data_IF_193032436187
#
_entry.id   IF_193032436187
#
_cell.length_a   1.000
_cell.length_b   1.000
_cell.length_c   1.000
_cell.angle_alpha   90.00
_cell.angle_beta   90.00
_cell.angle_gamma   90.00
#
_symmetry.space_group_name_H-M   'P 1'
#
loop_
_entity.id
_entity.type
_entity.pdbx_description
1 polymer ?
#
# COMPACT_ATOMS: atom_id res chain seq x y z
N UNK A 1 7.78 -17.28 -14.47
CA UNK A 1 6.98 -16.69 -14.74
C UNK A 1 5.71 -16.56 -15.50
N UNK A 2 5.20 -17.74 -15.17
CA UNK A 2 3.72 -18.40 -15.42
C UNK A 2 2.90 -17.88 -13.88
N UNK A 3 3.09 -17.48 -12.66
CA UNK A 3 2.47 -17.31 -11.37
C UNK A 3 2.04 -16.01 -11.80
N UNK A 4 2.75 -15.03 -12.53
CA UNK A 4 2.05 -13.76 -11.88
C UNK A 4 1.11 -13.20 -13.21
N UNK A 5 1.23 -14.12 -14.19
CA UNK A 5 0.11 -14.10 -15.18
C UNK A 5 -1.54 -14.46 -14.46
N UNK A 6 -1.58 -16.10 -13.60
CA UNK A 6 -2.53 -16.45 -13.22
C UNK A 6 -3.33 -15.12 -11.92
N UNK A 7 -2.22 -14.61 -11.48
CA UNK A 7 -2.86 -13.18 -10.29
C UNK A 7 -3.24 -12.44 -11.29
N UNK A 8 -2.80 -11.90 -12.41
CA UNK A 8 -3.50 -11.35 -12.98
C UNK A 8 -4.73 -11.32 -13.46
N UNK A 9 -5.33 -12.54 -14.09
CA UNK A 9 -5.95 -13.19 -14.56
C UNK A 9 -7.34 -13.23 -13.79
N UNK A 10 -6.73 -13.86 -12.04
CA UNK A 10 -7.82 -13.64 -11.39
C UNK A 10 -8.30 -12.38 -10.57
N UNK A 11 -7.56 -11.25 -10.75
CA UNK A 11 -7.87 -9.55 -11.31
C UNK A 11 -8.88 -9.75 -11.84
N UNK A 12 -9.26 -9.91 -12.49
CA UNK A 12 -10.33 -9.58 -13.61
C UNK A 12 -11.67 -10.02 -13.50
N UNK A 13 -11.40 -11.55 -13.12
CA UNK A 13 -12.57 -12.33 -12.76
C UNK A 13 -13.40 -11.66 -11.26
N UNK A 14 -13.17 -11.01 -10.13
CA UNK A 14 -13.64 -11.31 -9.07
C UNK A 14 -13.42 -9.86 -8.08
N UNK A 15 -13.52 -8.67 -8.41
CA UNK A 15 -13.44 -7.55 -8.11
C UNK A 15 -13.19 -7.38 -6.82
N UNK A 16 -14.71 -7.64 -5.75
CA UNK A 16 -14.80 -8.19 -4.50
C UNK A 16 -13.95 -9.16 -3.60
N UNK A 17 -13.13 -9.95 -4.46
CA UNK A 17 -11.90 -10.85 -3.54
C UNK A 17 -10.61 -9.95 -3.86
N UNK A 18 -10.30 -9.39 -4.53
CA UNK A 18 -9.49 -8.88 -5.23
C UNK A 18 -9.04 -7.95 -3.98
N UNK A 19 -9.54 -7.27 -3.20
CA UNK A 19 -9.22 -6.26 -2.26
C UNK A 19 -9.12 -7.23 -0.73
N UNK A 20 -9.80 -8.69 -1.06
CA UNK A 20 -9.23 -9.50 0.13
C UNK A 20 -7.77 -10.28 -0.22
N UNK A 21 -7.03 -10.15 -0.95
CA UNK A 21 -5.50 -10.06 -1.62
C UNK A 21 -4.91 -9.17 -1.52
N UNK A 22 -5.10 -7.90 -1.50
CA UNK A 22 -4.22 -6.68 -1.46
C UNK A 22 -3.76 -6.59 0.31
N UNK A 23 -3.84 -7.03 0.82
CA UNK A 23 -3.62 -7.24 2.35
C UNK A 23 -2.40 -8.38 2.41
N UNK A 24 -2.33 -9.47 1.35
CA UNK A 24 -1.33 -9.92 0.96
C UNK A 24 -0.36 -9.71 0.21
N UNK A 25 -0.90 -8.73 -1.14
CA UNK A 25 -0.04 -8.92 -2.39
C UNK A 25 0.75 -7.41 -2.12
N UNK A 26 0.12 -6.61 -1.68
CA UNK A 26 0.73 -5.07 -1.05
C UNK A 26 2.34 -5.59 -0.62
N UNK A 27 2.31 -6.22 0.97
CA UNK A 27 3.55 -6.35 1.41
C UNK A 27 4.59 -7.19 0.80
N UNK A 28 3.77 -8.18 -0.56
CA UNK A 28 4.94 -8.65 -1.51
C UNK A 28 5.57 -7.85 -2.41
N UNK A 29 4.54 -7.13 -2.97
CA UNK A 29 5.01 -5.88 -4.01
C UNK A 29 5.93 -4.99 -2.90
N UNK A 30 5.71 -4.77 -1.90
CA UNK A 30 6.74 -3.80 -1.07
C UNK A 30 8.40 -4.55 -0.93
N UNK A 31 8.40 -6.22 -1.27
CA UNK A 31 9.82 -6.71 -0.73
C UNK A 31 10.12 -6.65 -2.39
N UNK A 32 9.54 -6.91 -3.38
CA UNK A 32 9.79 -6.59 -4.64
C UNK A 32 10.49 -5.04 -5.02
N UNK A 33 10.54 -3.98 -4.84
CA UNK A 33 10.52 -3.01 -4.67
C UNK A 33 11.66 -2.58 -4.08
N UNK A 34 12.40 -3.49 -2.96
CA UNK A 34 13.82 -3.67 -2.22
C UNK A 34 15.00 -4.40 -3.15
N UNK A 35 14.30 -5.25 -4.25
CA UNK A 35 15.17 -6.08 -5.40
C UNK A 35 16.37 -4.52 -5.99
N UNK A 36 17.07 -5.20 -5.79
CA UNK A 36 18.11 -4.35 -6.90
C UNK A 36 18.45 -3.99 -8.57
N UNK A 37 17.47 -4.22 -9.01
CA UNK A 37 17.48 -4.63 -10.17
C UNK A 37 16.24 -3.65 -11.06
N UNK A 38 16.64 -2.97 -11.92
CA UNK A 38 15.79 -1.43 -12.09
C UNK A 38 14.74 -1.99 -12.78
N UNK A 39 14.95 -3.01 -13.94
CA UNK A 39 13.47 -3.80 -13.90
C UNK A 39 12.11 -4.80 -13.28
N UNK A 40 13.32 -5.15 -12.04
CA UNK A 40 12.27 -5.74 -11.00
C UNK A 40 11.19 -4.72 -10.43
N UNK A 41 12.22 -3.30 -9.66
CA UNK A 41 11.67 -2.09 -9.13
C UNK A 41 10.94 -1.81 -10.51
N UNK A 42 10.92 -1.42 -11.61
CA UNK A 42 9.54 -0.73 -12.52
C UNK A 42 8.36 -1.35 -12.69
N UNK A 43 8.60 -3.31 -12.97
CA UNK A 43 7.65 -4.09 -12.83
C UNK A 43 6.79 -3.46 -11.36
N UNK A 44 7.32 -3.90 -10.23
CA UNK A 44 6.67 -3.43 -8.71
C UNK A 44 5.93 -2.11 -8.71
N UNK A 45 6.71 -1.29 -9.66
CA UNK A 45 5.59 0.44 -9.93
C UNK A 45 4.87 0.00 -10.53
N UNK A 46 4.54 -0.27 -11.66
CA UNK A 46 3.70 -0.40 -12.42
C UNK A 46 2.38 -1.52 -11.74
N UNK A 47 2.82 -2.38 -11.14
CA UNK A 47 1.76 -3.70 -10.50
C UNK A 47 0.98 -2.17 -9.10
N UNK A 48 2.19 -1.21 -8.34
CA UNK A 48 1.07 -0.15 -7.38
C UNK A 48 0.25 0.66 -8.18
N UNK A 49 0.78 0.66 -9.28
CA UNK A 49 -0.13 1.98 -9.78
C UNK A 49 -1.36 1.41 -10.31
N UNK A 50 -1.27 0.29 -10.86
CA UNK A 50 -2.69 -0.92 -11.37
C UNK A 50 -3.06 -1.11 -10.06
N UNK A 51 -2.80 -1.01 -9.09
CA UNK A 51 -3.70 -1.31 -8.05
C UNK A 51 -4.32 0.37 -7.16
N UNK A 52 -3.44 1.11 -7.63
CA UNK A 52 -3.99 2.69 -7.45
C UNK A 52 -5.13 2.72 -8.58
N UNK A 53 -5.38 2.20 -9.54
CA UNK A 53 -6.39 2.29 -10.05
C UNK A 53 -7.70 1.77 -9.86
N UNK A 54 -7.64 0.92 -9.00
CA UNK A 54 -9.29 0.40 -8.83
C UNK A 54 -9.74 1.14 -7.06
N UNK A 55 -8.50 2.32 -6.61
CA UNK A 55 -9.25 2.87 -5.40
C UNK A 55 -10.29 3.66 -6.28
N UNK A 56 -11.76 3.46 -5.34
CA UNK A 56 -12.73 4.10 -5.89
C UNK A 56 -12.81 5.22 -5.11
N UNK A 57 -12.08 5.49 -3.80
CA UNK A 57 -12.57 6.46 -3.08
C UNK A 57 -11.82 7.93 -3.42
N UNK A 58 -12.59 8.84 -3.86
CA UNK A 58 -12.17 9.89 -4.18
C UNK A 58 -10.54 10.47 -3.39
N UNK A 59 -10.62 10.71 -2.11
CA UNK A 59 -9.94 11.26 -1.42
C UNK A 59 -8.57 10.52 -0.92
N UNK A 60 -8.65 8.92 -1.13
CA UNK A 60 -7.65 8.07 -0.84
C UNK A 60 -6.81 8.23 -2.31
N UNK A 61 -7.66 7.91 -3.55
CA UNK A 61 -6.98 8.75 -4.66
C UNK A 61 -6.21 9.82 -5.00
N UNK A 62 -6.68 10.76 -4.17
CA UNK A 62 -5.61 11.70 -4.35
C UNK A 62 -4.01 12.24 -3.27
N UNK A 63 -4.09 10.89 -2.22
CA UNK A 63 -2.80 11.13 -1.72
C UNK A 63 -2.34 9.35 -2.00
N UNK A 64 -2.88 8.93 -3.16
CA UNK A 64 -2.44 7.25 -3.29
C UNK A 64 -1.05 7.31 -3.61
N UNK A 65 -0.52 8.47 -4.65
CA UNK A 65 0.82 8.38 -4.89
C UNK A 65 1.89 8.35 -3.31
N UNK A 66 1.18 8.68 -2.42
CA UNK A 66 2.42 9.11 -1.08
C UNK A 66 1.58 7.82 -0.16
N UNK A 67 0.59 7.25 -0.44
CA UNK A 67 0.09 5.73 0.31
C UNK A 67 1.46 4.70 -0.36
N UNK A 68 1.42 5.09 -1.79
CA UNK A 68 2.29 4.18 -2.51
C UNK A 68 4.17 4.41 -2.35
N UNK A 69 4.28 5.64 -2.13
CA UNK A 69 5.51 5.99 -1.92
C UNK A 69 6.08 5.10 -0.55
N UNK A 70 4.96 5.58 0.72
CA UNK A 70 5.30 4.80 1.88
C UNK A 70 5.39 3.10 2.15
N UNK A 71 4.60 2.52 0.78
CA UNK A 71 4.68 0.90 0.96
C UNK A 71 6.05 0.64 0.17
N UNK A 72 6.35 1.10 -0.63
CA UNK A 72 7.62 1.25 -1.58
C UNK A 72 9.00 1.68 -0.67
N UNK A 73 8.90 2.44 0.25
CA UNK A 73 10.31 2.99 1.25
C UNK A 73 9.38 3.40 2.64
N UNK A 74 9.62 2.66 3.75
CA UNK A 74 9.70 2.81 5.13
C UNK A 74 9.68 4.60 5.62
N UNK A 75 10.75 4.96 4.70
CA UNK A 75 11.13 6.31 5.49
C UNK A 75 9.96 7.29 4.83
N UNK A 76 8.97 6.75 3.92
CA UNK A 76 7.89 8.01 3.88
C UNK A 76 6.80 7.85 4.13
N UNK A 77 6.63 6.62 5.41
CA UNK A 77 5.88 6.30 6.32
C UNK A 77 5.32 7.46 6.91
N UNK A 78 5.98 8.12 7.31
CA UNK A 78 5.79 9.49 8.04
C UNK A 78 4.63 10.74 7.69
N UNK A 79 5.10 10.91 6.03
CA UNK A 79 4.23 12.00 5.13
C UNK A 79 3.10 11.29 4.43
N UNK A 80 3.02 9.80 4.52
CA UNK A 80 2.01 9.24 3.87
C UNK A 80 0.56 9.39 5.74
N UNK A 81 0.71 9.07 6.38
CA UNK A 81 0.53 9.22 7.88
C UNK A 81 0.19 10.74 8.19
N UNK A 82 0.82 11.68 7.71
CA UNK A 82 0.44 12.96 7.86
C UNK A 82 -1.05 13.75 7.10
N UNK A 83 -0.11 13.20 5.90
CA UNK A 83 -1.50 12.93 4.66
C UNK A 83 -2.89 12.78 4.61
N UNK A 84 -2.67 11.32 6.07
CA UNK A 84 -4.29 10.70 6.12
C UNK A 84 -4.51 11.44 7.30
N UNK A 85 -3.90 12.19 8.23
CA UNK A 85 -4.54 12.91 8.91
C UNK A 85 -5.28 14.24 8.68
N UNK A 86 -4.08 14.97 7.51
CA UNK A 86 -5.11 16.13 7.05
C UNK A 86 -6.56 15.76 5.95
N UNK A 87 -6.05 14.49 5.64
CA UNK A 87 -7.49 14.31 4.75
C UNK A 87 -8.48 14.26 5.72
N UNK A 88 -9.86 15.28 4.69
CA UNK A 88 -11.25 15.20 5.13
C UNK A 88 -12.13 14.21 4.37
N UNK A 89 -12.29 12.93 5.06
CA UNK A 89 -13.07 12.02 4.88
C UNK A 89 -14.77 12.17 4.74
N UNK A 90 -15.16 12.30 3.68
CA UNK A 90 -16.35 12.57 3.17
C UNK A 90 -17.07 11.43 2.79
N UNK A 91 -16.51 10.73 1.71
CA UNK A 91 -17.02 9.63 0.78
C UNK A 91 -16.42 8.02 1.97
N UNK A 92 -17.52 7.07 1.63
CA UNK A 92 -17.04 6.24 2.53
C UNK A 92 -15.78 4.87 1.62
N UNK A 93 -15.09 4.77 3.24
CA UNK A 93 -13.93 4.24 2.32
C UNK A 93 -13.91 2.54 2.03
N UNK A 94 -13.72 2.08 1.05
CA UNK A 94 -14.21 1.16 0.22
C UNK A 94 -12.96 0.01 0.86
N UNK A 95 -12.68 -1.32 0.49
CA UNK A 95 -12.06 -2.44 1.09
C UNK A 95 -10.29 -2.33 0.27
N UNK A 96 -10.30 -1.67 -0.66
CA UNK A 96 -9.02 -1.42 -1.79
C UNK A 96 -8.55 0.02 -1.19
N UNK A 97 -9.40 0.77 -0.73
CA UNK A 97 -8.60 1.58 0.40
C UNK A 97 -7.62 1.18 1.88
N UNK A 98 -8.95 0.35 2.23
CA UNK A 98 -8.18 0.26 3.39
C UNK A 98 -6.94 -0.63 3.68
N UNK A 99 -7.08 -1.89 2.07
CA UNK A 99 -5.91 -2.10 2.16
C UNK A 99 -4.34 -2.01 2.09
N UNK A 100 -4.54 -0.52 1.49
CA UNK A 100 -3.16 0.36 1.60
C UNK A 100 -3.19 0.98 3.04
N UNK A 101 -4.17 1.32 3.28
CA UNK A 101 -3.57 2.33 4.71
C UNK A 101 -3.30 1.25 5.72
N UNK A 102 -4.21 0.45 5.89
CA UNK A 102 -3.76 -0.92 7.09
C UNK A 102 -2.35 -1.08 6.87
N UNK A 103 -1.36 -1.02 6.19
CA UNK A 103 0.00 -1.70 6.14
C UNK A 103 0.81 -0.24 6.87
N UNK A 104 0.39 0.89 5.88
CA UNK A 104 1.25 2.29 6.63
C UNK A 104 0.68 2.41 7.83
N UNK A 105 -0.18 2.39 8.52
CA UNK A 105 -0.93 2.36 10.13
C UNK A 105 -0.22 1.49 10.75
N UNK A 106 -0.41 -0.18 10.07
CA UNK A 106 0.48 -0.64 11.46
C UNK A 106 2.04 -0.59 11.31
N UNK A 107 2.60 0.07 10.41
CA UNK A 107 4.33 0.60 10.59
C UNK A 107 4.63 1.31 11.59
N UNK A 108 3.64 2.66 11.55
CA UNK A 108 3.67 3.81 11.86
C UNK A 108 3.46 3.54 13.50
N UNK A 109 2.30 2.47 13.45
CA UNK A 109 2.36 1.87 15.11
C UNK A 109 3.46 1.70 16.10
N UNK A 110 3.85 0.61 15.37
CA UNK A 110 4.82 -0.62 15.24
C UNK A 110 6.27 0.19 15.87
N UNK A 111 6.56 1.65 14.92
CA UNK A 111 7.48 2.63 15.08
C UNK A 111 7.27 3.56 16.77
N UNK A 112 6.44 3.74 16.79
CA UNK A 112 5.70 4.43 17.96
C UNK A 112 6.06 3.51 18.99
N UNK A 113 5.69 2.40 18.83
CA UNK A 113 6.03 1.48 19.92
C UNK A 113 7.63 1.11 20.52
N UNK A 114 8.47 1.25 19.48
CA UNK A 114 9.66 0.94 19.50
C UNK A 114 10.11 2.17 20.29
N UNK A 115 9.84 3.51 20.04
CA UNK A 115 10.69 4.54 20.32
C UNK A 115 9.89 4.59 22.05
N UNK A 116 8.95 4.43 22.51
CA UNK A 116 8.52 4.15 23.80
C UNK A 116 9.30 3.07 24.46
N UNK A 117 9.52 2.15 23.98
CA UNK A 117 10.43 1.38 24.63
C UNK A 117 11.43 1.86 25.19
N UNK A 118 12.15 2.90 24.34
CA UNK A 118 13.92 3.20 24.42
C UNK A 118 13.94 4.23 25.74
N UNK A 119 12.97 4.70 26.02
CA UNK A 119 12.80 5.78 26.69
C UNK A 119 12.65 5.54 28.21
N UNK A 120 12.32 4.10 28.89
CA UNK A 120 11.76 3.43 29.99
C UNK A 120 13.29 3.00 30.44
N UNK A 121 14.50 2.83 29.83
CA UNK A 121 15.57 2.00 30.26
C UNK A 121 16.87 3.04 30.10
#
# INVERSE_FOLDING_TARGET
QGSVQLLGAMAYCAPKHLGTCLPTIVPKIGEVLKDPHPRVQEAAKNALSEIGSVIRNPEISQISGQLLSALADPANTKKALESLLTTRFINTIDAASLSLIMPILMHGLQERSKTNKKKDG
#
